data_IF_845450064983
#
_entry.id   IF_845450064983
#
_cell.length_a   1.000
_cell.length_b   1.000
_cell.length_c   1.000
_cell.angle_alpha   90.00
_cell.angle_beta   90.00
_cell.angle_gamma   90.00
#
_symmetry.space_group_name_H-M   'P 1'
#
loop_
_entity.id
_entity.type
_entity.pdbx_description
1 polymer ?
#
# COMPACT_ATOMS: atom_id res chain seq x y z
N UNK A 1 9.27 8.84 6.97
CA UNK A 1 7.87 9.04 7.85
C UNK A 1 7.43 8.54 7.55
N UNK A 2 6.39 8.32 6.22
CA UNK A 2 5.78 6.93 5.64
C UNK A 2 7.17 5.47 5.32
N UNK A 3 7.82 5.84 4.94
CA UNK A 3 8.86 4.62 4.89
C UNK A 3 9.10 4.08 6.64
N UNK A 4 9.54 5.07 7.63
CA UNK A 4 9.57 4.78 8.59
C UNK A 4 8.33 3.84 9.41
N UNK A 5 7.03 4.05 9.34
CA UNK A 5 5.80 3.60 9.46
C UNK A 5 5.74 2.38 8.98
N UNK A 6 5.72 1.91 7.39
CA UNK A 6 5.89 0.81 6.63
C UNK A 6 7.16 0.46 7.24
N UNK A 7 7.96 0.58 7.83
CA UNK A 7 9.08 -0.41 8.28
C UNK A 7 8.29 -0.86 9.64
N UNK A 8 8.28 -0.43 10.06
CA UNK A 8 7.30 -0.63 11.62
C UNK A 8 6.30 -1.90 11.55
N UNK A 9 5.82 -1.44 10.53
CA UNK A 9 4.78 -3.02 10.13
C UNK A 9 5.24 -4.14 9.24
N UNK A 10 6.34 -3.76 8.69
CA UNK A 10 6.59 -5.00 8.07
C UNK A 10 7.47 -5.79 9.07
N UNK A 11 7.88 -5.27 10.23
CA UNK A 11 8.68 -5.54 11.51
C UNK A 11 7.69 -7.25 12.17
N UNK A 12 6.36 -6.39 12.39
CA UNK A 12 5.11 -7.41 12.45
C UNK A 12 4.69 -8.30 11.36
N UNK A 13 4.87 -7.72 10.15
CA UNK A 13 4.88 -8.84 9.41
C UNK A 13 5.85 -10.00 9.35
N UNK A 14 7.23 -9.77 9.68
CA UNK A 14 8.17 -10.41 9.57
C UNK A 14 8.08 -11.27 10.84
N UNK A 15 7.06 -11.20 11.85
CA UNK A 15 7.17 -12.34 12.74
C UNK A 15 6.53 -13.74 12.44
N UNK A 16 5.40 -13.01 11.15
CA UNK A 16 5.26 -14.61 10.76
C UNK A 16 5.91 -15.41 9.82
N UNK A 17 5.20 -16.26 8.90
CA UNK A 17 6.27 -17.15 7.81
C UNK A 17 5.74 -16.97 6.56
N UNK A 18 5.16 -15.30 6.49
CA UNK A 18 4.56 -14.66 5.18
C UNK A 18 5.95 -14.40 3.93
N UNK A 19 5.67 -15.04 2.65
CA UNK A 19 6.86 -14.54 2.06
C UNK A 19 6.21 -13.41 1.31
N UNK A 20 7.32 -12.74 1.82
CA UNK A 20 7.20 -11.17 1.43
C UNK A 20 8.66 -10.71 0.04
N UNK A 21 7.72 -10.00 -0.71
CA UNK A 21 7.82 -9.39 -2.15
C UNK A 21 8.28 -7.85 -2.01
N UNK A 22 9.32 -7.37 -1.69
CA UNK A 22 9.48 -6.07 -1.67
C UNK A 22 9.72 -5.45 -2.70
N UNK A 23 9.32 -4.38 -3.34
CA UNK A 23 9.58 -3.76 -4.45
C UNK A 23 9.30 -2.09 -4.68
N UNK A 24 11.03 -1.65 -4.70
CA UNK A 24 11.13 -0.45 -4.41
C UNK A 24 11.81 0.12 -5.72
N UNK A 25 12.38 1.26 -6.27
CA UNK A 25 13.28 2.27 -6.93
C UNK A 25 14.84 2.46 -6.04
N UNK A 26 14.12 3.24 -4.78
CA UNK A 26 15.40 3.05 -3.72
C UNK A 26 15.01 2.26 -2.30
N UNK A 27 16.37 1.64 -2.25
CA UNK A 27 16.29 0.67 -1.43
C UNK A 27 16.26 1.18 0.18
N UNK A 28 14.86 1.66 0.46
CA UNK A 28 14.47 2.00 2.03
C UNK A 28 13.89 1.25 2.60
N UNK A 29 12.84 0.19 2.30
CA UNK A 29 11.97 -0.88 3.02
C UNK A 29 12.95 -1.47 3.67
N UNK A 30 13.00 -2.24 4.64
CA UNK A 30 13.53 -2.72 5.87
C UNK A 30 12.45 -4.10 6.33
N UNK A 31 12.87 -5.52 5.97
CA UNK A 31 11.97 -6.10 6.46
C UNK A 31 13.28 -7.34 6.76
N UNK A 32 12.45 -8.52 8.22
CA UNK A 32 13.28 -9.24 8.23
C UNK A 32 12.68 -10.61 8.32
N UNK A 33 11.56 -10.48 7.59
CA UNK A 33 11.09 -11.94 6.95
C UNK A 33 11.94 -12.99 6.63
N UNK A 34 11.64 -14.25 7.06
CA UNK A 34 12.62 -15.01 6.89
C UNK A 34 12.38 -15.71 5.18
N UNK A 35 11.38 -15.31 4.48
CA UNK A 35 10.92 -15.68 2.95
C UNK A 35 10.92 -14.35 2.65
N UNK A 36 11.96 -13.80 2.22
CA UNK A 36 12.41 -12.27 1.57
C UNK A 36 12.66 -12.13 0.06
N UNK A 37 12.15 -11.96 -0.55
CA UNK A 37 12.69 -11.54 -2.25
C UNK A 37 12.45 -9.61 -1.92
N UNK A 38 13.72 -9.14 -2.46
CA UNK A 38 13.72 -7.75 -2.60
C UNK A 38 14.52 -7.32 -3.94
N UNK A 39 13.02 -6.49 -5.27
CA UNK A 39 13.30 -6.27 -6.21
C UNK A 39 13.16 -4.66 -6.17
N UNK A 40 14.22 -4.20 -7.26
CA UNK A 40 14.75 -2.78 -7.37
C UNK A 40 14.35 -2.83 -8.88
N UNK A 41 13.89 -1.47 -9.40
CA UNK A 41 13.50 -0.87 -10.71
C UNK A 41 15.31 -1.08 -11.01
N UNK A 42 15.42 -0.78 -12.38
CA UNK A 42 16.52 -0.48 -12.71
C UNK A 42 16.29 0.08 -14.49
N UNK A 43 17.33 1.12 -14.59
CA UNK A 43 16.78 2.25 -15.64
C UNK A 43 16.65 1.45 -16.69
N UNK A 44 16.37 1.31 -17.79
CA UNK A 44 16.11 0.95 -18.90
C UNK A 44 15.81 -0.64 -18.81
N UNK A 45 15.71 -1.17 -17.72
CA UNK A 45 15.65 -2.33 -17.49
C UNK A 45 14.04 -3.00 -16.88
N UNK A 46 14.18 -2.59 -15.92
CA UNK A 46 12.64 -2.80 -15.31
C UNK A 46 12.03 -1.43 -14.74
N UNK A 47 11.09 -1.34 -14.75
CA UNK A 47 10.15 -0.38 -13.99
C UNK A 47 9.32 -1.08 -12.77
N UNK A 48 8.90 -0.49 -12.00
CA UNK A 48 7.81 -0.51 -11.14
C UNK A 48 6.67 -1.69 -11.52
N UNK A 49 6.02 -1.12 -12.64
CA UNK A 49 5.10 -2.23 -13.22
C UNK A 49 5.55 -3.48 -13.83
N UNK A 50 6.49 -3.29 -14.32
CA UNK A 50 7.40 -4.58 -14.93
C UNK A 50 7.59 -5.67 -13.58
N UNK A 51 8.23 -5.16 -12.39
CA UNK A 51 8.29 -5.79 -11.04
C UNK A 51 7.06 -5.85 -10.47
N UNK A 52 6.23 -5.45 -10.28
CA UNK A 52 4.69 -5.74 -10.09
C UNK A 52 4.55 -7.53 -10.54
N UNK A 53 4.42 -7.01 -11.96
CA UNK A 53 4.03 -7.99 -12.81
C UNK A 53 4.48 -9.21 -12.60
N UNK A 54 6.21 -9.30 -12.26
CA UNK A 54 6.91 -10.45 -12.40
C UNK A 54 6.44 -10.58 -10.89
N UNK A 55 6.86 -10.04 -9.82
CA UNK A 55 6.37 -10.89 -8.35
C UNK A 55 5.43 -11.84 -8.66
N UNK A 56 4.39 -11.66 -8.92
CA UNK A 56 3.06 -12.45 -8.96
C UNK A 56 3.25 -13.99 -9.41
N UNK A 57 4.51 -13.69 -10.11
CA UNK A 57 4.77 -15.37 -10.29
C UNK A 57 5.45 -16.05 -8.86
N UNK A 58 6.31 -15.54 -8.27
CA UNK A 58 7.09 -15.74 -7.24
C UNK A 58 5.71 -16.00 -5.63
N UNK A 59 4.63 -15.85 -6.27
CA UNK A 59 3.63 -16.41 -5.28
C UNK A 59 4.08 -15.83 -3.95
N UNK A 60 3.48 -14.20 -4.00
CA UNK A 60 4.15 -14.00 -2.54
C UNK A 60 2.60 -13.96 -1.77
N UNK A 61 2.89 -14.15 -0.14
CA UNK A 61 1.74 -14.36 0.38
C UNK A 61 1.67 -12.33 0.62
N UNK A 62 2.55 -10.95 1.05
CA UNK A 62 2.44 -9.84 0.95
C UNK A 62 3.64 -9.04 -0.14
N UNK A 63 2.92 -8.03 -0.83
CA UNK A 63 3.37 -6.87 -1.65
C UNK A 63 4.04 -5.80 -1.16
N UNK A 64 4.60 -5.60 -0.30
CA UNK A 64 5.13 -4.06 -0.12
C UNK A 64 5.86 -3.47 -1.31
N UNK A 65 5.59 -2.22 -1.32
CA UNK A 65 6.21 -1.56 -2.01
C UNK A 65 6.88 0.16 -1.53
N UNK A 66 7.69 0.37 -1.97
CA UNK A 66 8.29 1.60 -1.59
C UNK A 66 7.77 2.90 -1.57
N UNK A 67 7.52 3.26 -2.68
CA UNK A 67 6.55 4.64 -3.14
C UNK A 67 5.68 4.36 -4.48
N UNK A 68 4.24 4.57 -4.46
CA UNK A 68 3.53 3.98 -5.85
C UNK A 68 3.68 6.02 -6.65
N UNK A 69 4.17 5.84 -7.31
CA UNK A 69 4.40 7.23 -8.17
C UNK A 69 3.64 7.38 -9.62
N UNK A 70 3.58 6.43 -10.19
CA UNK A 70 2.82 6.17 -11.70
C UNK A 70 1.83 5.33 -12.14
N UNK A 71 2.01 5.12 -12.91
CA UNK A 71 1.27 3.92 -13.87
C UNK A 71 1.00 2.40 -13.16
N UNK A 72 2.00 2.39 -12.69
CA UNK A 72 2.11 1.34 -11.24
C UNK A 72 1.01 1.06 -10.69
N UNK A 73 0.54 1.80 -9.97
CA UNK A 73 -0.72 1.70 -9.07
C UNK A 73 -1.70 0.97 -9.82
N UNK A 74 -2.09 0.65 -11.00
CA UNK A 74 -2.95 -0.37 -11.72
C UNK A 74 -2.64 -2.04 -11.48
N UNK A 75 -1.78 -1.74 -11.71
CA UNK A 75 -0.95 -3.27 -11.65
C UNK A 75 -0.69 -4.03 -10.12
N UNK A 76 -0.24 -2.98 -9.15
CA UNK A 76 -0.67 -2.99 -7.39
C UNK A 76 -1.87 -3.58 -7.12
N UNK A 77 -2.97 -2.65 -7.61
CA UNK A 77 -3.92 -2.60 -7.27
C UNK A 77 -4.80 -4.17 -7.98
N UNK A 78 -4.60 -4.43 -8.94
CA UNK A 78 -4.69 -6.22 -9.18
C UNK A 78 -4.14 -7.13 -8.64
N UNK A 79 -3.15 -7.14 -8.57
CA UNK A 79 -1.92 -8.03 -7.38
C UNK A 79 -2.02 -8.03 -6.15
N UNK A 80 -2.55 -6.95 -5.54
CA UNK A 80 -3.55 -6.88 -4.46
C UNK A 80 -4.70 -7.82 -4.04
N UNK A 81 -5.78 -7.75 -5.17
CA UNK A 81 -7.07 -7.51 -5.58
C UNK A 81 -7.40 -9.69 -5.84
N UNK A 82 -6.21 -9.85 -6.38
CA UNK A 82 -6.27 -11.17 -6.15
C UNK A 82 -6.44 -12.60 -6.08
N UNK A 83 -5.68 -12.26 -4.69
CA UNK A 83 -5.33 -13.12 -3.47
C UNK A 83 -4.29 -13.11 -2.69
N UNK A 84 -3.72 -11.65 -2.70
CA UNK A 84 -2.50 -11.22 -1.64
C UNK A 84 -2.87 -10.15 -1.02
N UNK A 85 -3.76 -10.63 0.25
CA UNK A 85 -3.96 -9.77 1.08
C UNK A 85 -3.17 -9.32 2.17
N UNK A 86 -2.12 -8.31 2.15
CA UNK A 86 -1.41 -7.40 2.72
C UNK A 86 -0.75 -6.82 2.20
N UNK A 87 -0.73 -6.14 1.26
CA UNK A 87 0.06 -4.95 0.47
C UNK A 87 -0.07 -3.81 1.85
N UNK A 88 1.18 -3.25 1.93
CA UNK A 88 1.51 -2.35 2.42
C UNK A 88 2.20 -1.41 1.02
N UNK A 89 2.03 0.22 0.69
CA UNK A 89 2.25 0.86 -0.03
C UNK A 89 2.30 2.46 0.64
N UNK A 90 3.75 3.14 0.16
CA UNK A 90 3.48 5.09 0.67
C UNK A 90 2.80 5.60 -0.53
N UNK A 91 2.15 6.66 -0.57
CA UNK A 91 1.60 7.15 -1.57
C UNK A 91 1.82 9.01 -1.08
N UNK A 92 2.23 9.73 -1.74
CA UNK A 92 1.95 11.45 -1.50
C UNK A 92 0.43 11.89 -1.55
N UNK A 93 -0.16 12.17 -0.38
CA UNK A 93 -1.31 12.62 -0.01
C UNK A 93 -1.41 13.57 1.26
N UNK A 94 -2.73 14.19 1.50
CA UNK A 94 -2.55 14.86 2.15
C UNK A 94 -3.64 14.56 3.27
N UNK A 95 -4.77 13.76 3.07
CA UNK A 95 -5.84 12.66 3.58
C UNK A 95 -6.29 11.42 3.29
N UNK A 96 -6.70 10.93 3.85
CA UNK A 96 -6.82 9.35 3.78
C UNK A 96 -7.86 9.55 2.12
N UNK A 97 -9.08 10.13 2.01
CA UNK A 97 -9.83 10.57 0.95
C UNK A 97 -8.39 10.83 -0.22
N UNK A 98 -7.59 11.89 -0.05
CA UNK A 98 -6.59 13.01 -0.85
C UNK A 98 -5.98 11.08 -1.60
N UNK A 99 -5.21 10.42 -0.42
CA UNK A 99 -4.48 9.15 -1.07
C UNK A 99 -5.16 8.28 -1.90
N UNK A 100 -6.87 8.18 -1.98
CA UNK A 100 -7.66 7.15 -2.59
C UNK A 100 -7.81 8.20 -3.94
N UNK A 101 -7.94 9.26 -3.97
CA UNK A 101 -8.21 10.04 -5.47
C UNK A 101 -6.57 10.27 -5.91
N UNK A 102 -5.58 10.33 -5.50
CA UNK A 102 -4.01 10.38 -5.50
C UNK A 102 -3.90 9.11 -6.81
N UNK A 103 -4.37 7.78 -5.93
CA UNK A 103 -4.65 6.67 -6.10
C UNK A 103 -4.85 6.59 -7.95
N UNK A 104 -6.19 7.13 -7.75
CA UNK A 104 -6.85 7.45 -8.94
C UNK A 104 -6.27 8.10 -9.83
N UNK A 105 -6.13 9.02 -9.68
CA UNK A 105 -5.22 10.10 -11.02
C UNK A 105 -3.77 9.23 -11.68
N UNK A 106 -2.72 8.15 -10.03
CA UNK A 106 -2.00 7.67 -11.19
C UNK A 106 -2.59 6.45 -11.85
N UNK A 107 -3.81 5.90 -11.19
CA UNK A 107 -4.13 4.72 -11.91
C UNK A 107 -4.95 4.92 -13.72
N UNK A 108 -4.95 6.61 -13.85
CA UNK A 108 -5.51 7.53 -15.39
C UNK A 108 -4.27 7.22 -16.23
N UNK A 109 -2.99 7.22 -15.80
CA UNK A 109 -1.81 7.29 -16.50
C UNK A 109 -1.88 5.93 -17.46
N UNK A 110 -2.35 4.83 -16.68
CA UNK A 110 -2.87 3.56 -17.61
C UNK A 110 -3.69 3.25 -18.30
N UNK A 111 -5.13 3.56 -17.90
CA UNK A 111 -6.50 3.51 -18.20
C UNK A 111 -7.35 4.75 -18.12
N UNK A 112 -8.27 4.83 -19.48
CA UNK A 112 -9.20 6.16 -19.37
C UNK A 112 -10.29 5.95 -18.63
N UNK A 113 -10.78 4.60 -18.02
CA UNK A 113 -11.53 4.83 -16.98
C UNK A 113 -11.15 3.71 -16.01
N UNK A 114 -11.08 4.96 -14.66
CA UNK A 114 -10.42 4.23 -13.34
C UNK A 114 -11.66 3.60 -12.62
N UNK A 115 -10.96 2.14 -12.06
CA UNK A 115 -11.58 1.22 -11.43
C UNK A 115 -11.98 1.77 -10.19
N UNK A 116 -12.51 2.71 -9.69
CA UNK A 116 -12.76 2.89 -8.54
C UNK A 116 -13.61 2.02 -7.55
N UNK A 117 -14.36 1.34 -7.50
CA UNK A 117 -14.91 -0.12 -6.98
C UNK A 117 -13.72 -1.03 -6.57
N UNK A 118 -13.11 -1.05 -7.60
CA UNK A 118 -12.01 -1.85 -7.41
C UNK A 118 -10.59 -1.21 -6.44
N UNK A 119 -10.59 -0.17 -6.47
CA UNK A 119 -9.97 0.74 -5.30
C UNK A 119 -10.43 0.66 -3.96
N UNK A 120 -11.54 0.78 -3.78
CA UNK A 120 -12.11 0.35 -2.75
C UNK A 120 -12.82 -0.34 -2.10
N UNK A 121 -12.84 -1.97 -3.01
CA UNK A 121 -12.50 -3.02 -2.37
C UNK A 121 -10.96 -3.63 -2.08
N UNK A 122 -9.82 -3.32 -2.38
CA UNK A 122 -8.90 -3.47 -2.38
C UNK A 122 -8.01 -2.62 -1.23
N UNK A 123 -8.30 -1.53 -0.91
CA UNK A 123 -7.47 -0.85 -0.08
C UNK A 123 -8.58 -0.79 1.35
N UNK A 124 -7.44 -1.17 2.23
CA UNK A 124 -8.68 -1.51 3.41
C UNK A 124 -8.19 -0.01 4.30
N UNK A 125 -7.19 0.31 4.78
CA UNK A 125 -6.74 1.01 5.47
C UNK A 125 -5.84 2.20 4.65
N UNK A 126 -6.43 3.59 5.40
CA UNK A 126 -5.34 4.68 5.09
C UNK A 126 -4.42 5.38 6.23
N UNK A 127 -3.40 5.20 6.41
CA UNK A 127 -2.94 6.06 7.67
C UNK A 127 -2.12 7.57 7.17
N UNK A 128 -2.68 9.08 7.19
CA UNK A 128 -1.99 10.12 7.23
C UNK A 128 -0.90 10.54 8.13
N UNK A 129 -0.03 10.60 7.52
CA UNK A 129 1.11 11.40 8.38
C UNK A 129 1.34 12.60 8.19
N UNK A 130 1.21 13.58 9.42
CA UNK A 130 1.65 15.05 8.84
C UNK A 130 3.39 15.25 10.21
N UNK A 131 3.43 16.64 9.98
CA UNK A 131 4.36 17.49 11.15
C UNK A 131 5.93 16.80 10.17
N UNK A 132 7.40 17.58 10.38
CA UNK A 132 8.51 16.89 9.84
C UNK A 132 9.26 16.54 11.60
N UNK A 133 10.12 15.85 11.17
CA UNK A 133 11.45 15.51 12.17
C UNK A 133 10.38 14.73 13.47
N UNK A 134 11.17 15.39 14.75
CA UNK A 134 10.61 14.98 16.18
C UNK A 134 8.43 15.20 15.91
N UNK A 135 8.23 16.19 15.37
CA UNK A 135 7.10 17.02 15.31
C UNK A 135 5.96 15.49 14.64
N UNK A 136 6.46 14.72 13.72
CA UNK A 136 5.82 13.57 13.03
C UNK A 136 5.21 12.85 13.70
N UNK A 137 3.80 12.95 13.61
CA UNK A 137 2.83 11.94 14.02
C UNK A 137 1.44 11.14 12.76
N UNK A 138 0.58 10.34 13.70
CA UNK A 138 -0.60 10.20 12.89
C UNK A 138 -1.39 11.27 13.24
N UNK A 139 -2.07 11.83 11.77
CA UNK A 139 -2.94 12.40 11.81
C UNK A 139 -4.71 12.02 11.83
N UNK A 140 -4.49 10.75 10.99
CA UNK A 140 -6.23 10.32 10.15
C UNK A 140 -5.72 8.79 9.95
N UNK A 141 -6.09 8.18 10.83
CA UNK A 141 -6.50 6.60 10.20
C UNK A 141 -7.71 6.01 9.77
N UNK A 142 -8.08 6.35 8.49
CA UNK A 142 -9.10 5.86 7.48
C UNK A 142 -9.48 4.39 7.26
N UNK A 143 -10.35 4.08 7.87
CA UNK A 143 -10.71 2.70 7.02
C UNK A 143 -11.60 3.13 5.53
N UNK A 144 -11.42 2.24 4.63
CA UNK A 144 -12.21 2.72 3.60
C UNK A 144 -13.59 1.47 3.38
N UNK A 145 -14.86 2.22 3.82
CA UNK A 145 -16.14 1.27 3.79
C UNK A 145 -17.02 1.05 2.66
N UNK A 146 -16.18 0.81 1.78
CA UNK A 146 -16.31 1.31 -0.33
C UNK A 146 -16.82 2.32 -0.73
N UNK A 147 -17.55 2.59 -2.01
CA UNK A 147 -18.33 3.48 -2.46
C UNK A 147 -19.46 4.29 -1.82
N UNK A 148 -19.97 5.39 -1.83
CA UNK A 148 -21.62 5.89 -1.38
C UNK A 148 -22.32 5.72 -2.93
N UNK A 149 -23.58 6.09 -2.44
CA UNK A 149 -24.77 6.20 -3.55
C UNK A 149 -24.29 7.34 -4.41
N UNK A 150 -23.92 8.20 -4.23
CA UNK A 150 -23.03 9.40 -4.66
C UNK A 150 -21.65 9.39 -5.71
N UNK A 151 -21.42 7.57 -5.71
CA UNK A 151 -20.37 7.07 -6.19
C UNK A 151 -18.94 7.78 -5.78
N UNK A 152 -18.88 8.18 -4.58
CA UNK A 152 -17.80 9.00 -3.55
C UNK A 152 -17.23 8.14 -2.82
N UNK A 153 -15.94 7.69 -2.28
CA UNK A 153 -15.23 6.99 -1.18
C UNK A 153 -16.13 7.10 -0.10
N UNK A 154 -16.37 6.02 0.44
CA UNK A 154 -17.02 6.41 2.00
C UNK A 154 -15.84 5.25 3.22
N UNK A 155 -15.58 6.44 3.83
CA UNK A 155 -14.45 5.86 5.13
C UNK A 155 -14.85 6.62 6.29
N UNK A 156 -14.41 5.55 7.39
CA UNK A 156 -14.51 6.02 8.99
C UNK A 156 -13.31 5.71 9.65
N UNK A 157 -13.39 6.64 10.63
CA UNK A 157 -12.16 6.26 11.59
C UNK A 157 -11.69 5.34 12.29
N UNK A 158 -10.71 4.96 11.88
CA UNK A 158 -10.34 3.50 12.36
C UNK A 158 -9.74 3.84 13.96
N UNK A 159 -11.01 3.74 14.89
CA UNK A 159 -10.44 3.53 16.13
C UNK A 159 -9.28 2.28 16.79
N UNK A 160 -8.67 2.24 17.27
CA UNK A 160 -8.51 0.80 17.66
C UNK A 160 -9.46 0.09 18.56
N UNK A 161 -10.15 -0.68 18.43
CA UNK A 161 -11.10 -1.80 19.50
C UNK A 161 -9.90 -2.29 20.48
N UNK A 162 -10.64 -1.44 21.61
CA UNK A 162 -10.42 -1.98 23.23
C UNK A 162 -10.65 -3.36 24.20
N UNK A 163 -10.70 -4.71 22.68
CA UNK A 163 -10.31 -5.56 22.97
C UNK A 163 -9.37 -5.85 22.79
N UNK A 164 -8.43 -5.86 23.96
CA UNK A 164 -7.04 -6.70 24.27
C UNK A 164 -7.87 -8.04 25.06
N UNK A 165 -8.01 -9.33 24.48
CA UNK A 165 -8.21 -10.31 24.65
C UNK A 165 -7.48 -10.67 25.95
N UNK A 166 -8.09 -10.99 27.29
CA UNK A 166 -7.57 -11.15 28.11
C UNK A 166 -7.69 -12.83 28.05
N UNK A 167 -6.70 -13.16 27.74
CA UNK A 167 -6.58 -14.54 27.66
C UNK A 167 -5.29 -15.31 27.48
#
# INVERSE_FOLDING_TARGET
GKTTLTNALLAEVAKGADRVVIIEDTRELQCAAPNLVAMRTKDGVATLSDLVRSSMRLRPDRIPIGEVRGAEALDLLKAWGTGHPGGIGTIHAGSGIGALRRLEQLIQEAVVTVPRALIAETIDLVAVLSGRGPARRLTELARIDGLGPDGDYRTSQATPNNTGDKS
#
